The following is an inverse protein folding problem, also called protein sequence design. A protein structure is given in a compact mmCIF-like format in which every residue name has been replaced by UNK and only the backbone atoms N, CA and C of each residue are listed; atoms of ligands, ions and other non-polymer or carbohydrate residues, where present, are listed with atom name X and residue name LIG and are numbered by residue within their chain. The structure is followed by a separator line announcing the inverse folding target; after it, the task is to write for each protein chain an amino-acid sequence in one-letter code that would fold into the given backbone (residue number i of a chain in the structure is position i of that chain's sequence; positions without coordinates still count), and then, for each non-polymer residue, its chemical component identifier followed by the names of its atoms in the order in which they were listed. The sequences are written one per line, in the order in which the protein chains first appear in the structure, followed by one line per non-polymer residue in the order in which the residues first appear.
data_IF_571669894703
#
_entry.id   IF_571669894703
#
_cell.length_a   1.000
_cell.length_b   1.000
_cell.length_c   1.000
_cell.angle_alpha   90.00
_cell.angle_beta   90.00
_cell.angle_gamma   90.00
#
_symmetry.space_group_name_H-M   'P 1'
#
loop_
_entity.id
_entity.type
_entity.pdbx_description
1 polymer ?
#
# COMPACT_ATOMS: atom_id res chain seq x y z
N UNK A 1 52.90 -18.53 3.22
CA UNK A 1 51.82 -19.50 2.22
C UNK A 1 50.53 -18.83 2.58
N UNK A 2 50.08 -17.75 2.60
CA UNK A 2 48.83 -16.91 2.73
C UNK A 2 48.08 -16.57 1.37
N UNK A 3 49.31 -16.32 0.31
CA UNK A 3 49.26 -15.84 -1.03
C UNK A 3 48.67 -16.80 -2.04
N UNK A 4 49.10 -17.82 -1.75
CA UNK A 4 48.09 -19.32 -2.66
C UNK A 4 46.73 -19.08 -2.26
N UNK A 5 46.62 -19.26 -1.05
CA UNK A 5 44.87 -19.12 -0.69
C UNK A 5 44.25 -17.85 -1.35
N UNK A 6 44.70 -16.77 -1.29
CA UNK A 6 44.18 -15.56 -1.79
C UNK A 6 44.61 -15.50 -3.46
N UNK A 7 44.93 -16.47 -4.28
CA UNK A 7 44.74 -16.92 -5.33
C UNK A 7 43.72 -17.63 -5.74
N UNK A 8 43.86 -18.33 -5.04
CA UNK A 8 42.71 -19.69 -4.90
C UNK A 8 41.69 -19.08 -4.85
N UNK A 9 41.28 -18.24 -3.96
CA UNK A 9 39.82 -17.86 -3.57
C UNK A 9 39.90 -16.80 -4.78
N UNK A 10 40.77 -15.60 -5.06
CA UNK A 10 40.28 -14.80 -5.89
C UNK A 10 39.84 -15.68 -7.66
N UNK A 11 40.65 -17.01 -8.05
CA UNK A 11 39.74 -17.61 -9.17
C UNK A 11 38.41 -18.19 -9.02
N UNK A 12 38.54 -18.43 -7.89
CA UNK A 12 37.41 -18.90 -7.62
C UNK A 12 36.04 -17.82 -7.27
N UNK A 13 36.30 -16.70 -6.69
CA UNK A 13 35.41 -15.80 -7.22
C UNK A 13 35.42 -14.72 -8.52
N UNK A 14 36.42 -15.16 -9.10
CA UNK A 14 36.42 -15.01 -10.71
C UNK A 14 35.49 -15.83 -11.50
N UNK A 15 35.49 -17.25 -11.09
CA UNK A 15 34.51 -18.39 -11.90
C UNK A 15 33.00 -18.11 -11.40
N UNK A 16 32.84 -17.59 -10.05
CA UNK A 16 31.44 -17.47 -9.68
C UNK A 16 31.11 -16.33 -10.92
N UNK A 17 31.73 -15.22 -10.05
CA UNK A 17 31.75 -13.81 -11.11
C UNK A 17 31.39 -14.24 -12.63
N UNK A 18 31.98 -14.88 -13.44
CA UNK A 18 31.73 -15.34 -15.26
C UNK A 18 30.56 -16.24 -14.91
N UNK A 19 30.49 -16.94 -13.71
CA UNK A 19 28.94 -18.03 -14.20
C UNK A 19 27.76 -16.89 -13.73
N UNK A 20 27.50 -16.22 -12.78
CA UNK A 20 26.89 -14.96 -12.45
C UNK A 20 26.05 -14.11 -13.71
N UNK A 21 27.29 -13.98 -14.86
CA UNK A 21 27.46 -13.08 -16.07
C UNK A 21 25.77 -13.20 -17.11
N UNK A 22 25.58 -14.73 -17.41
CA UNK A 22 24.28 -14.87 -18.06
C UNK A 22 22.97 -14.77 -17.20
N UNK A 23 23.11 -15.27 -15.62
CA UNK A 23 22.11 -14.62 -14.75
C UNK A 23 21.72 -13.17 -15.00
N UNK A 24 22.55 -12.42 -14.80
CA UNK A 24 22.38 -10.85 -15.04
C UNK A 24 22.34 -10.27 -16.36
N UNK A 25 22.25 -10.94 -17.46
CA UNK A 25 21.78 -10.37 -18.89
C UNK A 25 20.37 -11.04 -18.63
N UNK A 26 19.97 -12.06 -18.18
CA UNK A 26 18.69 -12.34 -18.39
C UNK A 26 18.07 -11.68 -17.29
N UNK A 27 18.18 -11.21 -16.14
CA UNK A 27 17.64 -10.51 -15.06
C UNK A 27 17.74 -8.84 -15.43
N UNK A 28 18.57 -8.61 -16.61
CA UNK A 28 18.19 -7.18 -16.86
C UNK A 28 17.25 -6.80 -17.83
N UNK A 29 16.98 -8.35 -18.86
CA UNK A 29 16.09 -8.26 -20.07
C UNK A 29 15.13 -8.30 -19.21
N UNK A 30 14.73 -9.32 -18.55
CA UNK A 30 13.45 -9.24 -17.50
C UNK A 30 12.84 -7.91 -17.26
N UNK A 31 14.12 -7.33 -16.59
CA UNK A 31 13.54 -5.78 -16.00
C UNK A 31 13.39 -4.80 -17.20
N UNK A 32 14.13 -4.90 -18.06
CA UNK A 32 13.35 -4.13 -19.66
C UNK A 32 12.13 -4.25 -19.62
N UNK A 33 11.75 -5.95 -20.03
CA UNK A 33 10.53 -6.04 -20.16
C UNK A 33 9.45 -5.88 -19.38
N UNK A 34 9.46 -5.80 -18.13
CA UNK A 34 8.40 -5.34 -17.04
C UNK A 34 8.29 -3.79 -16.92
N UNK A 35 9.77 -3.12 -17.40
CA UNK A 35 9.36 -1.57 -18.07
C UNK A 35 8.48 -1.57 -18.81
N UNK A 36 8.34 -2.17 -20.36
CA UNK A 36 7.72 -2.00 -21.40
C UNK A 36 6.15 -2.71 -21.13
N UNK A 37 6.28 -3.63 -19.94
CA UNK A 37 5.02 -4.03 -19.84
C UNK A 37 3.83 -2.74 -19.20
N UNK A 38 4.78 -2.51 -18.21
CA UNK A 38 4.41 -0.94 -17.58
C UNK A 38 3.79 -0.06 -18.49
N UNK A 39 4.80 0.44 -18.87
CA UNK A 39 4.50 1.19 -19.98
C UNK A 39 3.06 1.37 -21.12
N UNK A 40 2.67 -0.43 -21.71
CA UNK A 40 2.12 -0.66 -22.28
C UNK A 40 0.26 -0.62 -20.79
N UNK A 41 0.83 -1.22 -19.92
CA UNK A 41 -0.28 -1.62 -19.06
C UNK A 41 -1.07 0.58 -18.73
N UNK A 42 -0.42 1.35 -19.09
CA UNK A 42 -0.53 2.77 -18.41
C UNK A 42 -1.37 3.33 -19.80
N UNK A 43 -0.78 2.56 -21.06
CA UNK A 43 -1.92 3.03 -22.49
C UNK A 43 -3.22 2.09 -22.09
N UNK A 44 -3.04 1.03 -22.05
CA UNK A 44 -4.45 -0.05 -22.40
C UNK A 44 -5.57 0.97 -20.69
N UNK A 45 -5.02 1.04 -20.02
CA UNK A 45 -5.48 1.46 -18.44
C UNK A 45 -5.93 2.67 -18.89
N UNK A 46 -5.73 3.30 -19.05
CA UNK A 46 -5.96 4.97 -19.96
C UNK A 46 -7.10 4.83 -20.93
N UNK A 47 -7.01 3.64 -21.80
CA UNK A 47 -7.84 3.48 -23.07
C UNK A 47 -9.33 2.97 -22.78
N UNK A 48 -8.80 1.96 -21.55
CA UNK A 48 -10.26 1.33 -20.92
C UNK A 48 -10.97 2.04 -19.70
N UNK A 49 -10.44 3.57 -18.94
CA UNK A 49 -10.78 4.13 -18.10
C UNK A 49 -11.90 5.53 -19.04
N UNK A 50 -11.15 6.01 -19.93
CA UNK A 50 -11.72 7.05 -21.19
C UNK A 50 -12.30 6.15 -21.57
N UNK A 51 -12.56 4.93 -22.53
CA UNK A 51 -13.72 4.27 -23.02
C UNK A 51 -14.87 3.72 -22.08
N UNK A 52 -14.71 3.81 -20.96
CA UNK A 52 -15.93 2.97 -19.85
C UNK A 52 -16.30 4.37 -18.77
N UNK A 53 -16.16 5.78 -19.60
CA UNK A 53 -16.38 6.86 -18.48
C UNK A 53 -16.04 7.12 -17.07
N UNK A 54 -15.59 5.79 -16.81
CA UNK A 54 -15.38 5.67 -14.68
C UNK A 54 -14.91 6.71 -14.48
N UNK A 55 -14.59 7.45 -14.51
CA UNK A 55 -14.08 9.06 -14.02
C UNK A 55 -15.28 10.04 -14.14
N UNK A 56 -16.20 10.31 -14.71
CA UNK A 56 -17.65 10.63 -15.36
C UNK A 56 -18.29 10.11 -14.48
N UNK A 57 -18.58 8.81 -13.99
CA UNK A 57 -19.73 8.33 -13.71
C UNK A 57 -19.10 8.05 -11.87
N UNK A 58 -18.06 8.54 -12.01
CA UNK A 58 -17.56 8.39 -10.40
C UNK A 58 -18.02 10.35 -9.62
N UNK A 59 -17.43 10.94 -10.69
CA UNK A 59 -17.93 12.29 -10.28
C UNK A 59 -19.62 12.64 -10.32
N UNK A 60 -20.63 11.43 -10.74
CA UNK A 60 -21.78 11.73 -10.94
C UNK A 60 -22.49 11.20 -9.29
N UNK A 61 -21.25 10.38 -8.83
CA UNK A 61 -21.84 9.61 -7.27
C UNK A 61 -21.21 10.78 -6.53
N UNK A 62 -19.61 11.09 -6.20
CA UNK A 62 -18.84 11.99 -5.69
C UNK A 62 -19.09 13.41 -6.01
N UNK A 63 -19.22 14.46 -5.14
CA UNK A 63 -19.35 15.97 -5.93
C UNK A 63 -17.58 16.06 -5.82
N UNK A 64 -16.91 16.60 -6.46
CA UNK A 64 -15.88 16.94 -6.36
C UNK A 64 -14.81 16.28 -6.55
N UNK A 65 -15.06 14.81 -7.21
CA UNK A 65 -14.22 13.88 -7.53
C UNK A 65 -13.62 13.40 -6.42
N UNK A 66 -12.56 12.01 -6.76
CA UNK A 66 -11.60 11.86 -5.48
C UNK A 66 -10.20 12.23 -5.65
N UNK A 67 -9.53 12.64 -4.55
CA UNK A 67 -8.40 13.12 -4.56
C UNK A 67 -7.46 12.71 -5.70
N UNK A 68 -7.48 11.52 -5.81
CA UNK A 68 -6.15 10.73 -6.74
C UNK A 68 -7.59 9.86 -7.51
N UNK A 69 -7.04 10.59 -9.02
CA UNK A 69 -7.95 9.84 -10.17
C UNK A 69 -7.51 8.43 -9.96
N UNK A 70 -8.73 7.64 -10.46
CA UNK A 70 -9.18 6.41 -10.52
C UNK A 70 -8.17 5.85 -11.60
N UNK A 71 -8.07 6.66 -13.06
CA UNK A 71 -7.06 5.57 -13.50
C UNK A 71 -5.19 5.89 -12.85
N UNK A 72 -4.76 6.48 -12.25
CA UNK A 72 -3.65 6.74 -11.38
C UNK A 72 -3.62 5.22 -10.28
N UNK A 73 -4.52 4.97 -9.65
CA UNK A 73 -4.75 4.08 -8.74
C UNK A 73 -4.83 2.77 -9.37
N UNK A 74 -5.70 2.58 -10.37
CA UNK A 74 -5.52 1.25 -11.22
C UNK A 74 -3.79 1.09 -12.12
N UNK A 75 -3.91 2.05 -12.37
CA UNK A 75 -1.97 2.21 -13.49
C UNK A 75 -1.54 1.66 -11.71
N UNK A 76 -0.99 2.63 -10.84
CA UNK A 76 0.15 2.30 -10.20
C UNK A 76 -0.43 0.48 -9.44
N UNK A 77 -1.48 0.33 -9.02
CA UNK A 77 -1.64 -0.88 -8.52
C UNK A 77 -1.42 -1.81 -9.28
N UNK A 78 -1.78 -1.59 -10.83
CA UNK A 78 -0.88 -3.03 -11.88
C UNK A 78 0.39 -3.15 -11.92
N UNK A 79 1.19 -1.67 -11.99
CA UNK A 79 2.41 -1.53 -11.80
C UNK A 79 3.31 -2.01 -10.67
N UNK A 80 2.61 -2.13 -9.83
CA UNK A 80 3.09 -2.50 -8.38
C UNK A 80 3.21 -4.21 -8.76
N UNK A 81 1.82 -4.77 -9.64
CA UNK A 81 2.02 -6.19 -9.58
C UNK A 81 2.88 -7.17 -10.74
N UNK A 82 3.30 -5.82 -12.11
CA UNK A 82 4.52 -6.31 -12.76
C UNK A 82 4.93 -6.19 -12.14
N UNK A 83 5.83 -5.15 -11.68
CA UNK A 83 6.87 -5.23 -10.77
C UNK A 83 7.54 -5.90 -9.35
N UNK A 84 6.81 -6.52 -8.85
CA UNK A 84 6.48 -7.65 -7.70
C UNK A 84 6.74 -8.87 -8.44
N UNK A 85 6.20 -8.74 -9.52
CA UNK A 85 6.12 -10.32 -10.85
C UNK A 85 7.67 -10.22 -11.22
N UNK A 86 8.19 -8.70 -11.84
CA UNK A 86 9.51 -9.01 -12.15
C UNK A 86 10.94 -8.93 -11.34
N UNK A 87 10.33 -8.80 -9.94
CA UNK A 87 11.51 -8.90 -9.20
C UNK A 87 11.09 -10.45 -8.82
N UNK A 88 10.34 -11.09 -8.31
CA UNK A 88 10.06 -12.50 -8.18
C UNK A 88 11.21 -13.24 -9.19
N UNK A 89 10.82 -13.45 -11.02
CA UNK A 89 11.31 -14.03 -11.35
C UNK A 89 13.23 -13.43 -11.48
N UNK A 90 13.60 -12.31 -11.05
CA UNK A 90 14.95 -11.95 -10.96
C UNK A 90 15.25 -12.77 -9.77
N UNK A 91 14.60 -12.88 -8.31
CA UNK A 91 15.33 -13.92 -7.26
C UNK A 91 15.11 -15.58 -7.49
N UNK A 92 14.70 -15.58 -8.55
CA UNK A 92 14.21 -17.14 -8.82
C UNK A 92 15.46 -17.68 -9.66
N UNK A 93 15.88 -16.60 -10.53
CA UNK A 93 17.40 -16.72 -10.95
C UNK A 93 18.61 -16.97 -10.34
N UNK A 94 18.82 -16.35 -9.35
CA UNK A 94 19.77 -16.11 -8.19
C UNK A 94 19.94 -17.36 -7.09
N UNK A 95 18.27 -17.37 -6.84
CA UNK A 95 17.72 -18.12 -5.13
C UNK A 95 17.42 -19.43 -5.81
N UNK A 96 17.49 -21.11 -5.69
CA UNK A 96 16.73 -21.66 -6.03
C UNK A 96 15.64 -22.00 -5.31
N UNK A 97 14.58 -22.57 -5.45
CA UNK A 97 13.30 -22.38 -4.91
C UNK A 97 12.69 -22.99 -3.53
N UNK A 98 13.69 -24.20 -3.45
CA UNK A 98 13.30 -25.16 -2.47
C UNK A 98 14.48 -24.25 -1.14
N UNK A 99 14.95 -23.65 -1.44
CA UNK A 99 15.97 -22.86 -0.06
C UNK A 99 14.40 -21.85 0.69
N UNK A 100 14.59 -21.64 1.85
CA UNK A 100 13.88 -21.27 2.99
C UNK A 100 14.18 -19.60 2.82
N UNK A 101 15.30 -19.04 2.37
CA UNK A 101 15.52 -17.68 1.79
C UNK A 101 14.81 -17.53 0.68
N UNK A 102 14.32 -18.16 -0.29
CA UNK A 102 13.83 -18.04 -1.69
C UNK A 102 12.32 -17.71 -1.03
N UNK A 103 11.97 -18.40 -0.12
CA UNK A 103 10.09 -18.01 0.56
C UNK A 103 10.47 -16.77 1.43
N UNK A 104 11.23 -17.21 2.11
CA UNK A 104 11.04 -15.34 2.71
C UNK A 104 11.06 -14.08 1.86
N UNK A 105 11.82 -14.16 1.09
CA UNK A 105 12.34 -13.34 0.06
C UNK A 105 10.88 -13.01 -1.10
N UNK A 106 10.53 -14.00 -1.20
CA UNK A 106 9.00 -14.20 -2.25
C UNK A 106 7.99 -13.61 -0.93
N UNK A 107 7.80 -13.83 0.57
CA UNK A 107 6.92 -13.91 0.91
C UNK A 107 6.73 -12.04 1.76
N UNK A 108 8.07 -11.30 1.76
CA UNK A 108 8.43 -9.99 1.76
C UNK A 108 8.20 -9.44 0.50
N UNK A 109 8.30 -9.48 -0.47
CA UNK A 109 8.00 -8.88 -1.63
C UNK A 109 6.82 -8.83 -1.85
N UNK A 110 5.75 -9.96 -1.90
CA UNK A 110 4.44 -10.20 -2.45
C UNK A 110 4.11 -9.57 -0.82
N UNK A 111 4.14 -9.75 0.03
CA UNK A 111 3.43 -8.55 1.29
C UNK A 111 3.79 -6.85 1.26
N UNK A 112 5.05 -6.40 -0.01
CA UNK A 112 4.81 -5.39 0.36
C UNK A 112 4.36 -4.92 -0.99
N UNK A 113 4.35 -5.46 -2.23
CA UNK A 113 3.14 -5.45 -3.08
C UNK A 113 1.63 -5.05 -2.72
N UNK A 114 1.42 -6.34 -1.77
CA UNK A 114 -0.20 -6.19 -1.40
C UNK A 114 -0.44 -5.20 -0.41
N UNK A 115 0.39 -4.54 0.45
CA UNK A 115 0.31 -3.75 1.41
C UNK A 115 0.01 -2.47 0.44
N UNK A 116 0.78 -1.71 -0.48
CA UNK A 116 1.15 -1.22 -1.31
C UNK A 116 -0.06 -0.78 -2.09
N UNK A 117 -0.68 -1.62 -2.35
CA UNK A 117 -1.68 -1.83 -3.43
C UNK A 117 -3.03 -1.38 -2.62
N UNK A 118 -3.07 -2.15 -1.03
CA UNK A 118 -4.53 -2.01 -0.53
C UNK A 118 -3.77 -0.98 0.08
N UNK A 119 -3.20 -0.05 0.22
CA UNK A 119 -3.29 1.44 0.68
C UNK A 119 -3.60 1.94 -0.14
N UNK A 120 -3.42 1.94 -1.35
CA UNK A 120 -3.76 3.13 -2.13
C UNK A 120 -5.43 2.99 -2.82
N UNK A 121 -6.16 1.71 -2.24
CA UNK A 121 -7.78 1.35 -2.68
C UNK A 121 -8.47 2.14 -1.09
N UNK A 122 -7.23 1.75 -0.02
CA UNK A 122 -8.11 2.30 1.01
C UNK A 122 -7.77 4.10 0.97
N UNK A 123 -7.03 4.57 0.50
CA UNK A 123 -7.05 6.47 0.36
C UNK A 123 -8.26 6.42 -0.82
N UNK A 124 -8.41 5.69 -1.78
CA UNK A 124 -9.60 5.83 -2.58
C UNK A 124 -10.77 6.02 -2.05
N UNK A 125 -10.76 4.81 -1.44
CA UNK A 125 -12.23 4.57 -0.83
C UNK A 125 -12.79 5.55 0.60
N UNK A 126 -11.76 5.76 1.04
CA UNK A 126 -12.17 6.98 2.65
C UNK A 126 -12.34 7.92 1.75
N UNK A 127 -11.40 8.31 1.04
CA UNK A 127 -11.41 10.23 0.26
C UNK A 127 -13.40 10.13 -0.29
N UNK A 128 -13.39 8.92 -0.91
CA UNK A 128 -14.55 9.16 -1.90
C UNK A 128 -15.58 9.06 -1.13
N UNK A 129 -15.53 8.07 0.18
CA UNK A 129 -16.93 8.40 1.01
C UNK A 129 -16.75 9.43 2.07
N UNK A 130 -16.06 10.34 2.53
CA UNK A 130 -15.84 11.49 2.78
C UNK A 130 -16.38 12.33 2.16
N UNK A 131 -15.98 12.51 0.51
CA UNK A 131 -16.51 13.54 -0.02
C UNK A 131 -18.27 13.03 -0.76
N UNK A 132 -18.49 11.94 -0.84
CA UNK A 132 -19.59 11.58 -0.93
C UNK A 132 -20.95 11.96 0.26
N UNK A 133 -20.23 12.19 1.47
CA UNK A 133 -21.17 12.65 2.81
C UNK A 133 -21.63 14.03 2.50
N UNK A 134 -20.49 14.89 1.67
CA UNK A 134 -20.96 15.90 1.26
C UNK A 134 -20.47 16.96 2.70
N UNK A 135 -19.26 16.67 3.43
CA UNK A 135 -19.04 17.03 4.37
C UNK A 135 -18.07 18.23 4.91
N UNK A 136 -18.14 18.66 5.94
CA UNK A 136 -17.57 19.93 6.55
C UNK A 136 -16.33 19.62 6.58
N UNK A 137 -14.91 20.72 6.76
CA UNK A 137 -14.17 20.39 7.29
C UNK A 137 -13.38 19.76 8.25
N UNK A 138 -14.20 19.83 9.44
CA UNK A 138 -13.84 18.92 10.78
C UNK A 138 -14.29 17.26 10.16
N UNK A 139 -15.15 16.84 9.67
CA UNK A 139 -15.34 15.50 9.37
C UNK A 139 -13.73 15.05 8.30
N UNK A 140 -13.56 15.62 7.62
CA UNK A 140 -12.60 15.72 6.35
C UNK A 140 -11.01 14.99 7.38
N UNK A 141 -11.11 15.88 8.38
CA UNK A 141 -10.12 15.60 9.25
C UNK A 141 -10.24 14.19 9.95
N UNK A 142 -10.94 13.89 10.35
CA UNK A 142 -11.82 12.58 10.77
C UNK A 142 -11.31 11.24 9.75
N UNK A 143 -11.91 11.66 8.49
CA UNK A 143 -11.31 10.98 7.47
C UNK A 143 -10.22 10.29 7.17
N UNK A 144 -9.11 12.03 7.56
CA UNK A 144 -7.67 11.58 7.06
C UNK A 144 -7.49 11.03 8.45
N UNK A 145 -7.50 11.01 9.18
CA UNK A 145 -7.18 10.53 10.78
C UNK A 145 -7.10 8.71 10.40
N UNK A 146 -8.78 8.68 10.04
CA UNK A 146 -9.05 7.72 9.97
C UNK A 146 -8.23 6.70 8.82
N UNK A 147 -7.54 7.38 7.36
CA UNK A 147 -7.07 6.67 6.26
C UNK A 147 -5.61 6.29 6.84
N UNK A 148 -5.00 7.31 8.03
CA UNK A 148 -3.59 7.10 8.37
C UNK A 148 -3.84 6.08 9.16
N UNK A 149 -4.45 5.51 9.98
CA UNK A 149 -4.97 4.39 10.84
C UNK A 149 -5.07 2.86 9.97
N UNK A 150 -5.68 3.35 9.18
CA UNK A 150 -5.78 2.20 8.11
C UNK A 150 -4.11 1.75 7.31
N UNK A 151 -3.43 3.07 6.97
CA UNK A 151 -2.09 2.64 6.18
C UNK A 151 -1.19 1.93 7.41
N UNK A 152 -1.35 2.64 8.71
CA UNK A 152 -0.48 2.00 9.56
C UNK A 152 -0.99 0.28 10.04
N UNK A 153 -2.39 0.00 9.59
CA UNK A 153 -2.52 -1.34 10.49
C UNK A 153 -1.79 -2.38 8.69
N UNK A 154 -2.36 -1.45 7.77
CA UNK A 154 -1.33 -2.30 6.76
C UNK A 154 0.03 -2.50 6.77
N UNK A 155 0.85 -1.46 7.38
CA UNK A 155 2.18 -1.40 7.38
C UNK A 155 2.64 -2.32 8.48
N UNK A 156 1.61 -2.99 9.59
CA UNK A 156 2.36 -4.11 10.59
C UNK A 156 2.14 -4.88 9.75
N UNK A 157 1.82 -5.66 8.48
CA UNK A 157 1.92 -6.47 8.14
C UNK A 157 3.46 -6.83 7.54
N UNK A 158 3.86 -5.69 7.19
CA UNK A 158 5.36 -5.61 6.31
C UNK A 158 6.13 -5.33 7.32
N UNK A 159 6.25 -4.92 8.31
CA UNK A 159 7.10 -4.95 9.78
C UNK A 159 7.37 -6.31 9.95
N UNK A 160 8.82 -6.53 10.26
CA UNK A 160 9.73 -7.47 10.79
C UNK A 160 9.17 -7.93 11.85
N UNK A 161 8.14 -7.69 12.70
CA UNK A 161 8.08 -7.57 14.09
C UNK A 161 7.41 -8.94 14.23
N UNK A 162 7.39 -9.68 15.78
CA UNK A 162 7.37 -10.28 16.10
C UNK A 162 6.13 -11.08 16.12
N UNK A 163 5.82 -11.85 16.37
CA UNK A 163 3.91 -12.70 16.38
C UNK A 163 3.24 -11.85 17.47
N UNK A 164 3.76 -11.75 18.70
CA UNK A 164 3.32 -11.15 19.79
C UNK A 164 2.53 -9.74 20.05
N UNK A 165 4.12 -9.26 18.51
CA UNK A 165 3.85 -7.54 18.99
C UNK A 165 2.85 -7.10 18.23
N UNK A 166 2.98 -8.29 16.44
CA UNK A 166 1.64 -7.72 15.25
C UNK A 166 0.58 -7.84 16.11
N UNK A 167 0.21 -8.65 17.06
CA UNK A 167 -1.20 -9.46 17.07
C UNK A 167 -1.05 -7.90 18.47
N UNK A 168 -0.63 -7.46 19.24
CA UNK A 168 -0.99 -6.83 20.72
C UNK A 168 -0.96 -4.88 19.65
N UNK A 169 -0.16 -4.92 17.95
CA UNK A 169 -0.48 -3.86 17.31
C UNK A 169 -1.85 -4.45 16.47
N UNK A 170 -1.63 -4.97 16.52
CA UNK A 170 -3.48 -5.37 15.72
C UNK A 170 -5.06 -4.95 16.20
N UNK A 171 -4.76 -5.34 17.50
CA UNK A 171 -6.04 -5.26 18.87
C UNK A 171 -5.84 -3.84 19.13
N UNK A 172 -4.68 -3.36 19.17
CA UNK A 172 -4.15 -1.81 19.79
C UNK A 172 -5.24 -0.85 18.42
N UNK A 173 -4.52 -1.31 17.09
CA UNK A 173 -4.98 -0.52 16.02
C UNK A 173 -6.92 -0.79 15.95
N UNK A 174 -7.05 -2.05 16.00
CA UNK A 174 -8.30 -2.55 15.60
C UNK A 174 -9.35 -1.50 17.13
N UNK A 175 -8.87 -1.38 18.51
CA UNK A 175 -9.29 -1.20 19.48
C UNK A 175 -9.61 0.68 19.02
N UNK A 176 -8.00 1.47 18.68
CA UNK A 176 -8.28 2.53 18.25
C UNK A 176 -9.37 3.13 16.99
N UNK A 177 -9.44 2.33 15.80
CA UNK A 177 -10.24 2.58 14.90
C UNK A 177 -11.67 2.38 15.49
N UNK A 178 -11.85 1.20 15.88
CA UNK A 178 -13.12 1.31 16.94
C UNK A 178 -14.10 2.27 17.84
N UNK A 179 -12.88 3.06 18.48
CA UNK A 179 -13.28 4.34 19.46
C UNK A 179 -13.12 5.20 18.76
N UNK A 180 -12.23 5.45 17.63
CA UNK A 180 -12.51 6.83 16.92
C UNK A 180 -13.76 6.69 16.16
N UNK A 181 -14.38 5.39 15.32
CA UNK A 181 -15.67 5.59 14.80
C UNK A 181 -16.70 5.38 16.06
N UNK A 182 -16.93 5.01 16.88
CA UNK A 182 -17.58 5.16 17.97
C UNK A 182 -17.82 6.77 18.58
N UNK A 183 -16.72 7.23 18.54
CA UNK A 183 -16.92 8.78 19.65
C UNK A 183 -17.18 9.94 18.51
N UNK A 184 -16.94 9.37 16.91
CA UNK A 184 -17.24 9.98 15.64
C UNK A 184 -19.38 9.56 15.64
N UNK A 185 -19.59 8.75 15.74
CA UNK A 185 -20.71 8.39 15.62
C UNK A 185 -21.78 9.26 16.69
N UNK A 186 -21.24 8.82 18.04
CA UNK A 186 -21.92 9.35 19.12
C UNK A 186 -21.59 10.79 18.78
N UNK A 187 -21.06 11.98 18.35
CA UNK A 187 -20.57 13.43 17.75
C UNK A 187 -21.64 13.65 16.90
N UNK A 188 -22.00 12.65 15.70
CA UNK A 188 -22.76 13.14 14.41
C UNK A 188 -24.29 12.86 14.86
N UNK A 189 -24.45 11.58 15.96
CA UNK A 189 -26.13 11.18 16.11
C UNK A 189 -25.94 12.62 16.98
N UNK A 190 -25.66 12.57 17.80
CA UNK A 190 -25.81 13.90 19.10
C UNK A 190 -24.85 14.51 19.86
N UNK A 191 -24.59 15.29 18.56
CA UNK A 191 -23.46 16.65 18.87
C UNK A 191 -24.47 17.87 18.91
N UNK A 192 -25.27 18.02 18.56
CA UNK A 192 -26.26 18.95 18.94
C UNK A 192 -26.78 19.11 19.99
N UNK A 193 -27.44 17.78 21.09
CA UNK A 193 -27.45 17.32 21.75
C UNK A 193 -26.85 17.87 23.32
N UNK A 194 -25.57 17.40 22.47
CA UNK A 194 -24.28 17.67 23.48
C UNK A 194 -23.88 18.90 23.86
N UNK A 195 -24.02 19.70 22.70
CA UNK A 195 -23.93 21.03 22.37
C UNK A 195 -25.08 21.75 23.56
N UNK A 196 -26.18 21.77 23.47
CA UNK A 196 -27.35 22.50 24.34
C UNK A 196 -27.19 21.68 25.47
N UNK A 197 -26.89 21.21 26.07
CA UNK A 197 -26.87 20.32 27.13
C UNK A 197 -25.62 21.01 28.08
N UNK A 198 -24.15 21.18 27.39
CA UNK A 198 -23.24 22.01 27.73
C UNK A 198 -23.98 24.01 28.22
N UNK A 199 -24.48 24.17 26.97
CA UNK A 199 -24.68 25.74 26.48
C UNK A 199 -25.74 26.20 28.16
N UNK A 200 -26.59 25.33 27.87
CA UNK A 200 -27.58 25.30 29.44
C UNK A 200 -27.13 25.28 30.75
N UNK A 201 -25.88 24.61 30.81
CA UNK A 201 -25.64 24.44 32.07
C UNK A 201 -24.55 26.03 32.42
N UNK A 202 -24.49 27.12 31.25
CA UNK A 202 -23.93 28.11 31.47
C UNK A 202 -24.89 29.33 31.46
N UNK A 203 -26.26 29.06 31.72
CA UNK A 203 -27.33 30.30 31.58
C UNK A 203 -27.86 30.18 32.94
N UNK A 204 -27.47 29.21 33.68
CA UNK A 204 -28.23 28.53 34.91
C UNK A 204 -27.84 29.48 36.22
N UNK A 205 -26.96 30.47 35.94
CA UNK A 205 -26.16 31.34 37.08
C UNK A 205 -26.33 32.54 37.07
N UNK A 206 -27.72 32.96 37.26
CA UNK A 206 -28.20 34.60 37.31
C UNK A 206 -29.62 34.06 38.56
#
# INVERSE_FOLDING_TARGET
MPEYEALELLQLLLRDLIAAVPKLAISVAIFFLALLLVRLVHRVVKVLVDASGLEEKLQSIIPGGTRLPVTLVISLSLDAMVLVSAASLIVRLFVPEYTAAYREYLGVLARAGSVAVLSLIAILLVDALAKSMGLEEKTERFFTMLTSLFIVTLAVDLAALSPEVKQALTIGLAVGIGLLIGAFALWAFFGDYIESFFAGKAGGGQ
#
